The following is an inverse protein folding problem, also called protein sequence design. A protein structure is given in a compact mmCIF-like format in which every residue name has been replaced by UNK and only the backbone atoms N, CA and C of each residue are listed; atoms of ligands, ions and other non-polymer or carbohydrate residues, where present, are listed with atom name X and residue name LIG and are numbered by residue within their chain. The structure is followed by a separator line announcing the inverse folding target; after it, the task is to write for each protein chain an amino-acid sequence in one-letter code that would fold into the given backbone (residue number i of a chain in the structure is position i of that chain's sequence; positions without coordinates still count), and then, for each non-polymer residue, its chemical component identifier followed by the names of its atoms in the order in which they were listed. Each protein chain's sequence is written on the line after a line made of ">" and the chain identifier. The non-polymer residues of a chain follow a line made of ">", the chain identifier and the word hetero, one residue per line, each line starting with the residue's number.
data_IF_684466362043
#
_entry.id   IF_684466362043
#
_cell.length_a   1.000
_cell.length_b   1.000
_cell.length_c   1.000
_cell.angle_alpha   90.00
_cell.angle_beta   90.00
_cell.angle_gamma   90.00
#
_symmetry.space_group_name_H-M   'P 1'
#
loop_
_entity.id
_entity.type
_entity.pdbx_description
1 polymer ?
#
# COMPACT_ATOMS: atom_id res chain seq x y z
N UNK A 1 33.24 -27.42 14.34
CA UNK A 1 32.61 -26.42 15.22
C UNK A 1 31.55 -26.25 14.43
N UNK A 2 30.71 -25.88 14.61
CA UNK A 2 28.79 -25.18 14.03
C UNK A 2 28.65 -25.56 12.77
N UNK A 3 27.73 -26.20 12.63
CA UNK A 3 26.75 -26.64 11.50
C UNK A 3 25.88 -25.12 11.38
N UNK A 4 25.62 -24.59 9.99
CA UNK A 4 25.13 -23.83 9.31
C UNK A 4 23.70 -24.02 10.03
N UNK A 5 22.60 -23.63 10.55
CA UNK A 5 21.21 -24.01 10.45
C UNK A 5 20.41 -23.45 9.60
N UNK A 6 20.12 -24.74 8.68
CA UNK A 6 18.77 -24.74 8.22
C UNK A 6 17.58 -24.11 8.65
N UNK A 7 16.73 -22.65 8.03
CA UNK A 7 15.74 -22.23 8.55
C UNK A 7 14.77 -23.34 7.78
N UNK A 8 14.07 -23.89 9.15
CA UNK A 8 12.93 -24.89 8.63
C UNK A 8 12.11 -24.31 8.44
N UNK A 9 11.19 -24.73 8.10
CA UNK A 9 10.18 -24.19 7.22
C UNK A 9 8.75 -24.35 8.07
N UNK A 10 8.41 -23.22 8.57
CA UNK A 10 7.05 -23.46 9.10
C UNK A 10 6.11 -24.21 8.16
N UNK A 11 5.37 -25.24 8.60
CA UNK A 11 4.47 -25.97 8.23
C UNK A 11 3.23 -25.25 8.81
N UNK A 12 2.94 -24.24 8.07
CA UNK A 12 1.88 -23.18 8.62
C UNK A 12 0.72 -24.84 8.06
N UNK A 13 -0.53 -24.90 9.37
CA UNK A 13 -1.21 -25.76 9.83
C UNK A 13 -2.85 -25.38 8.86
N UNK A 14 -3.11 -26.59 9.08
CA UNK A 14 -4.41 -26.00 8.10
C UNK A 14 -5.52 -25.11 8.26
N UNK A 15 -5.78 -24.95 10.00
CA UNK A 15 -6.08 -23.69 11.22
C UNK A 15 -5.53 -22.57 10.97
N UNK A 16 -4.61 -22.21 10.62
CA UNK A 16 -4.16 -21.43 10.40
C UNK A 16 -3.89 -20.66 8.81
N UNK A 17 -4.24 -21.18 7.85
CA UNK A 17 -4.63 -20.83 6.57
C UNK A 17 -6.01 -20.87 6.36
N UNK A 18 -6.98 -21.47 6.36
CA UNK A 18 -7.97 -20.96 7.21
C UNK A 18 -8.58 -19.96 7.64
N UNK A 19 -7.39 -19.66 8.49
CA UNK A 19 -7.73 -18.28 9.19
C UNK A 19 -7.75 -16.79 8.11
N UNK A 20 -6.29 -17.11 7.95
CA UNK A 20 -5.81 -16.11 6.84
C UNK A 20 -6.16 -16.25 5.84
N UNK A 21 -6.81 -17.16 4.60
CA UNK A 21 -7.89 -16.81 3.78
C UNK A 21 -8.82 -16.18 4.27
N UNK A 22 -9.72 -16.23 5.57
CA UNK A 22 -10.94 -15.55 6.24
C UNK A 22 -10.41 -14.21 6.33
N UNK A 23 -9.26 -13.59 6.47
CA UNK A 23 -9.10 -12.32 6.83
C UNK A 23 -8.74 -11.72 5.53
N UNK A 24 -7.92 -12.31 4.25
CA UNK A 24 -7.66 -12.01 2.91
C UNK A 24 -9.09 -11.35 2.45
N UNK A 25 -10.18 -12.43 2.43
CA UNK A 25 -11.46 -11.85 2.15
C UNK A 25 -12.29 -10.47 2.82
N UNK A 26 -12.05 -10.61 4.42
CA UNK A 26 -12.37 -9.60 5.14
C UNK A 26 -11.73 -8.46 4.40
N UNK A 27 -10.52 -8.38 4.38
CA UNK A 27 -9.54 -7.46 3.93
C UNK A 27 -9.58 -6.92 2.21
N UNK A 28 -10.09 -7.55 1.64
CA UNK A 28 -10.66 -7.38 0.42
C UNK A 28 -11.93 -6.84 0.16
N UNK A 29 -13.26 -7.64 1.05
CA UNK A 29 -14.09 -6.45 1.48
C UNK A 29 -13.94 -5.08 1.69
N UNK A 30 -13.63 -4.96 2.69
CA UNK A 30 -13.20 -3.24 2.79
C UNK A 30 -12.34 -2.36 2.25
N UNK A 31 -11.29 -2.65 1.38
CA UNK A 31 -10.57 -2.11 -0.01
C UNK A 31 -11.86 -1.87 -0.28
N UNK A 32 -12.96 -2.90 -1.33
CA UNK A 32 -13.78 -2.32 -2.24
C UNK A 32 -14.89 -2.03 -1.67
N UNK A 33 -15.44 -1.84 -0.31
CA UNK A 33 -16.39 -1.00 0.00
C UNK A 33 -16.69 0.77 -0.70
N UNK A 34 -15.66 1.62 -0.44
CA UNK A 34 -15.67 2.59 -1.21
C UNK A 34 -15.19 2.51 -2.81
N UNK A 35 -14.73 1.64 -3.10
CA UNK A 35 -14.31 1.30 -4.80
C UNK A 35 -15.51 0.37 -5.60
N UNK A 36 -16.44 0.26 -5.06
CA UNK A 36 -17.27 -1.03 -5.63
C UNK A 36 -17.52 -0.42 -7.42
N UNK A 37 -18.18 -1.43 -7.83
CA UNK A 37 -18.38 -1.08 -9.18
C UNK A 37 -19.51 -0.13 -9.49
N UNK A 38 -20.28 0.25 -8.63
CA UNK A 38 -21.33 1.29 -8.80
C UNK A 38 -20.34 2.93 -8.20
N UNK A 39 -19.63 2.64 -7.65
CA UNK A 39 -18.77 4.06 -6.65
C UNK A 39 -17.56 4.72 -8.21
N UNK A 40 -17.40 5.64 -8.32
CA UNK A 40 -17.00 6.36 -9.05
C UNK A 40 -15.33 6.05 -8.83
N UNK A 41 -15.08 5.35 -7.26
CA UNK A 41 -13.76 5.39 -6.99
C UNK A 41 -12.83 4.14 -7.16
N UNK A 42 -12.01 3.92 -7.91
CA UNK A 42 -10.92 2.99 -8.21
C UNK A 42 -9.78 2.60 -7.09
N UNK A 43 -9.53 1.21 -6.96
CA UNK A 43 -8.75 0.53 -5.97
C UNK A 43 -7.48 1.10 -6.81
N UNK A 44 -6.12 1.47 -6.19
CA UNK A 44 -4.89 1.62 -6.46
C UNK A 44 -4.31 1.09 -4.99
N UNK A 45 -2.69 0.53 -5.02
CA UNK A 45 -1.56 0.57 -4.46
C UNK A 45 -0.17 0.66 -5.01
N UNK A 46 0.23 2.01 -3.94
CA UNK A 46 1.70 2.44 -4.39
C UNK A 46 2.24 1.11 -3.69
N UNK A 47 3.29 0.41 -4.67
CA UNK A 47 4.32 -0.37 -4.16
C UNK A 47 5.78 -0.53 -4.34
N UNK A 48 5.98 -0.87 -3.33
CA UNK A 48 7.85 -0.40 -2.93
C UNK A 48 8.62 -1.61 -3.17
N UNK A 49 9.08 -1.65 -4.39
CA UNK A 49 10.10 -2.48 -4.95
C UNK A 49 10.99 -2.63 -4.45
N UNK A 50 11.93 -1.51 -3.09
CA UNK A 50 12.52 -1.95 -2.53
C UNK A 50 12.20 -2.78 -1.39
N UNK A 51 10.96 -3.24 -1.20
CA UNK A 51 10.82 -4.14 -0.28
C UNK A 51 11.07 -5.34 -0.70
N UNK A 52 10.61 -5.87 -1.43
CA UNK A 52 10.96 -7.04 -2.13
C UNK A 52 11.26 -7.53 -3.98
N UNK A 53 12.06 -8.32 -4.44
CA UNK A 53 12.38 -8.12 -5.02
C UNK A 53 11.07 -8.56 -6.43
N UNK A 54 10.34 -9.34 -5.65
CA UNK A 54 9.18 -10.10 -6.52
C UNK A 54 7.91 -9.12 -6.78
N UNK A 55 7.99 -7.65 -6.25
CA UNK A 55 7.17 -6.87 -6.25
C UNK A 55 7.61 -6.42 -7.59
N UNK A 56 8.40 -6.01 -8.35
CA UNK A 56 9.05 -5.41 -9.64
C UNK A 56 8.79 -6.49 -10.74
N UNK A 57 9.29 -8.07 -10.60
CA UNK A 57 9.04 -9.02 -11.62
C UNK A 57 7.57 -9.35 -11.52
N UNK A 58 6.80 -9.25 -10.72
CA UNK A 58 5.16 -9.45 -10.47
C UNK A 58 4.65 -8.46 -11.68
N UNK A 59 4.67 -6.94 -11.31
CA UNK A 59 4.51 -6.16 -11.90
C UNK A 59 4.27 -5.66 -13.53
N UNK A 60 5.88 -6.40 -13.59
CA UNK A 60 6.05 -6.71 -15.19
C UNK A 60 5.40 -7.77 -15.68
N UNK A 61 5.07 -8.55 -15.13
CA UNK A 61 4.28 -10.14 -15.74
C UNK A 61 2.53 -10.11 -15.50
N UNK A 62 2.24 -9.06 -14.47
CA UNK A 62 1.04 -8.57 -14.05
C UNK A 62 -0.22 -8.46 -15.43
N UNK A 63 0.73 -7.60 -16.24
CA UNK A 63 -0.46 -7.04 -17.55
C UNK A 63 -1.38 -6.15 -17.08
N UNK A 64 -1.03 -5.65 -15.64
CA UNK A 64 -1.75 -4.22 -14.63
C UNK A 64 -1.60 -3.23 -15.74
N UNK A 65 -1.95 -2.03 -15.53
CA UNK A 65 -1.62 -0.63 -15.80
C UNK A 65 -1.08 -0.20 -14.17
N UNK A 66 0.64 -0.05 -14.48
CA UNK A 66 1.27 0.90 -13.33
C UNK A 66 2.13 1.56 -13.70
N UNK A 67 2.44 2.43 -13.17
CA UNK A 67 3.62 3.73 -13.83
C UNK A 67 4.71 4.07 -12.40
N UNK A 68 5.93 3.60 -12.59
CA UNK A 68 7.00 4.47 -11.43
C UNK A 68 6.50 5.56 -10.82
N UNK A 69 7.01 5.77 -9.82
CA UNK A 69 6.57 7.21 -9.16
C UNK A 69 8.26 7.84 -9.58
N UNK A 70 9.07 7.69 -9.54
CA UNK A 70 10.31 8.07 -9.26
C UNK A 70 10.48 8.82 -11.33
N UNK A 71 10.83 9.97 -11.35
CA UNK A 71 11.06 10.99 -11.97
C UNK A 71 12.56 10.63 -12.89
N UNK A 72 12.12 10.41 -14.66
CA UNK A 72 13.42 11.03 -15.36
C UNK A 72 13.61 9.40 -15.62
N UNK A 73 14.33 9.19 -16.88
CA UNK A 73 15.54 8.51 -17.36
C UNK A 73 16.04 7.53 -16.23
N UNK A 74 15.14 6.62 -15.43
CA UNK A 74 16.24 5.75 -14.33
C UNK A 74 16.81 4.28 -14.73
N UNK A 75 18.19 4.64 -14.48
CA UNK A 75 18.50 3.19 -14.52
C UNK A 75 17.94 1.97 -14.12
N UNK A 76 17.99 1.14 -14.94
CA UNK A 76 17.43 -0.55 -14.85
C UNK A 76 17.44 -0.70 -13.12
N UNK A 77 18.16 -0.82 -12.87
CA UNK A 77 18.86 -0.90 -10.77
C UNK A 77 18.31 -0.53 -10.32
N UNK A 78 17.50 0.90 -10.66
CA UNK A 78 16.92 1.77 -9.41
C UNK A 78 15.06 1.98 -10.14
N UNK A 79 14.79 0.97 -11.26
CA UNK A 79 13.65 0.87 -11.79
C UNK A 79 13.32 -0.68 -10.88
N UNK A 80 14.01 -1.45 -10.55
CA UNK A 80 13.48 -2.51 -9.99
C UNK A 80 13.29 -2.43 -8.21
N UNK A 81 13.82 -1.25 -7.50
CA UNK A 81 13.68 -0.85 -6.41
C UNK A 81 12.45 0.59 -5.73
N UNK A 82 12.25 0.79 -7.35
CA UNK A 82 11.48 2.16 -7.22
C UNK A 82 9.83 2.19 -6.64
N UNK A 83 9.28 2.70 -6.12
CA UNK A 83 8.02 2.64 -6.12
C UNK A 83 6.89 3.23 -7.38
N UNK A 84 5.45 1.98 -7.39
CA UNK A 84 4.92 1.85 -8.35
C UNK A 84 3.30 2.16 -7.86
N UNK A 85 2.91 2.89 -8.26
CA UNK A 85 1.83 2.98 -8.73
C UNK A 85 0.66 2.13 -9.31
N UNK A 86 -0.16 1.22 -9.26
CA UNK A 86 -0.85 0.14 -9.77
C UNK A 86 -1.74 -0.12 -9.37
N UNK A 87 -3.05 0.06 -10.39
CA UNK A 87 -4.43 0.09 -10.40
C UNK A 87 -4.70 -1.14 -10.24
N UNK A 88 -5.47 -1.71 -9.65
CA UNK A 88 -6.16 -2.94 -8.99
C UNK A 88 -7.46 -3.33 -9.27
N UNK A 89 -8.17 -4.51 -9.64
CA UNK A 89 -8.90 -4.96 -10.18
C UNK A 89 -9.47 -6.46 -8.83
N UNK A 90 -10.44 -5.91 -8.56
CA UNK A 90 -10.76 -6.93 -7.10
C UNK A 90 -10.25 -8.02 -7.26
N UNK A 91 -10.81 -9.08 -9.01
CA UNK A 91 -10.41 -10.43 -8.76
C UNK A 91 -9.60 -10.90 -9.75
N UNK A 92 -8.07 -10.02 -9.82
CA UNK A 92 -7.05 -10.15 -10.84
C UNK A 92 -6.41 -10.95 -10.11
N UNK A 93 -5.63 -11.94 -10.45
CA UNK A 93 -4.26 -12.77 -9.87
C UNK A 93 -3.58 -11.65 -9.28
N UNK A 94 -2.88 -10.79 -9.89
CA UNK A 94 -2.36 -10.15 -9.29
C UNK A 94 -2.40 -9.37 -8.02
N UNK A 95 -3.81 -8.89 -8.01
CA UNK A 95 -4.20 -8.40 -6.72
C UNK A 95 -4.53 -9.50 -5.35
N UNK A 96 -4.50 -10.52 -5.95
CA UNK A 96 -4.46 -11.85 -4.48
C UNK A 96 -3.36 -11.73 -4.47
N UNK A 97 -2.48 -11.77 -5.37
CA UNK A 97 -0.95 -12.28 -5.27
C UNK A 97 -0.33 -11.48 -4.08
N UNK A 98 -0.78 -9.55 -4.83
CA UNK A 98 -0.29 -8.79 -3.84
C UNK A 98 -1.14 -8.50 -1.93
N UNK A 99 -2.47 -9.43 -2.20
CA UNK A 99 -2.97 -9.01 -0.92
C UNK A 99 -2.61 -10.35 -0.01
N UNK A 100 -2.12 -11.80 -0.86
CA UNK A 100 -1.69 -12.70 0.35
C UNK A 100 -0.15 -12.42 0.32
N UNK A 101 0.62 -12.21 -0.46
CA UNK A 101 2.05 -12.02 0.04
C UNK A 101 2.43 -10.80 0.53
N UNK A 102 2.04 -9.52 0.86
CA UNK A 102 2.37 -8.07 0.76
C UNK A 102 1.88 -7.53 1.93
N UNK A 103 0.40 -7.55 2.09
CA UNK A 103 0.13 -7.37 3.25
C UNK A 103 0.74 -8.47 4.74
N UNK A 104 1.20 -7.62 5.88
CA UNK A 104 1.43 -8.12 6.54
C UNK A 104 3.79 -7.66 6.18
N UNK A 105 3.67 -7.67 5.40
CA UNK A 105 5.45 -7.63 5.19
C UNK A 105 5.64 -5.70 4.58
N UNK A 106 4.78 -4.81 4.54
CA UNK A 106 5.08 -3.84 4.54
C UNK A 106 5.22 -3.32 2.94
N UNK A 107 4.52 -4.31 1.92
CA UNK A 107 5.18 -4.19 0.50
C UNK A 107 4.89 -3.14 0.02
N UNK A 108 3.44 -1.68 0.68
CA UNK A 108 3.32 -0.71 0.64
C UNK A 108 1.71 -0.37 1.31
N UNK A 109 0.96 0.86 0.42
CA UNK A 109 0.05 1.17 0.86
C UNK A 109 -1.11 1.37 0.06
N UNK A 110 -2.35 1.01 0.12
CA UNK A 110 -4.00 0.95 -1.12
C UNK A 110 -4.52 2.35 -0.92
N UNK A 111 -4.64 3.01 -1.91
CA UNK A 111 -5.62 3.85 -2.39
C UNK A 111 -7.09 4.05 -3.23
N UNK A 112 -8.02 4.61 -2.16
CA UNK A 112 -9.19 4.89 -3.38
C UNK A 112 -8.99 5.83 -3.60
N UNK A 113 -9.79 6.49 -5.05
CA UNK A 113 -9.94 7.57 -5.93
C UNK A 113 -10.60 7.45 -6.87
N UNK A 114 -11.43 8.98 -7.27
CA UNK A 114 -12.23 8.04 -8.70
C UNK A 114 -11.67 8.75 -9.29
N UNK A 115 -10.29 9.86 -9.23
CA UNK A 115 -9.50 10.35 -10.11
C UNK A 115 -8.54 9.13 -10.88
N UNK A 116 -8.00 9.31 -12.17
CA UNK A 116 -7.33 8.66 -13.19
C UNK A 116 -5.65 8.22 -12.93
N UNK A 117 -5.37 7.15 -13.02
CA UNK A 117 -3.97 6.54 -12.61
C UNK A 117 -2.95 7.97 -12.98
N UNK A 118 -3.21 8.83 -14.15
CA UNK A 118 -2.31 9.77 -14.62
C UNK A 118 -2.38 11.01 -13.44
N UNK A 119 -3.56 11.70 -13.02
CA UNK A 119 -3.58 12.19 -12.02
C UNK A 119 -2.85 11.87 -10.64
N UNK A 120 -3.40 10.56 -10.28
CA UNK A 120 -2.90 10.31 -9.02
C UNK A 120 -1.35 10.24 -9.35
N UNK A 121 -0.70 9.51 -10.52
CA UNK A 121 0.65 9.85 -10.43
C UNK A 121 1.81 10.81 -10.50
N UNK A 122 0.95 11.92 -11.24
CA UNK A 122 1.07 13.56 -10.99
C UNK A 122 1.16 13.82 -9.16
N UNK A 123 0.01 13.94 -8.44
CA UNK A 123 0.08 13.72 -7.17
C UNK A 123 0.89 13.38 -6.04
N UNK A 124 1.24 11.94 -6.25
CA UNK A 124 2.08 10.92 -5.60
C UNK A 124 3.14 11.46 -5.98
N UNK A 125 3.93 11.82 -6.74
CA UNK A 125 5.14 12.55 -7.48
C UNK A 125 5.95 13.79 -6.77
N UNK A 126 4.87 14.46 -6.05
CA UNK A 126 5.46 16.34 -5.54
C UNK A 126 5.47 15.16 -3.91
N UNK A 127 5.42 14.41 -3.33
CA UNK A 127 5.60 13.90 -2.05
C UNK A 127 7.04 13.33 -1.59
N UNK A 128 7.81 12.65 -3.05
CA UNK A 128 8.95 11.47 -2.67
C UNK A 128 10.06 12.03 -2.15
N UNK A 129 10.23 13.51 -2.23
CA UNK A 129 11.00 14.31 -1.69
C UNK A 129 11.02 15.81 -0.51
N UNK A 130 11.39 15.35 0.39
CA UNK A 130 11.20 16.67 1.73
C UNK A 130 12.58 17.06 1.83
N UNK A 131 12.66 18.35 2.24
CA UNK A 131 14.33 18.83 2.87
C UNK A 131 14.42 18.59 4.65
N UNK A 132 15.17 18.39 4.80
CA UNK A 132 15.56 18.58 6.19
C UNK A 132 15.93 19.88 6.68
N UNK A 133 15.83 19.87 7.93
CA UNK A 133 16.32 21.49 8.32
C UNK A 133 17.35 22.27 7.41
N UNK A 134 18.13 21.26 8.09
CA UNK A 134 19.63 21.89 6.76
C UNK A 134 19.92 21.82 5.60
N UNK A 135 18.64 21.76 5.30
CA UNK A 135 17.64 21.59 3.61
C UNK A 135 18.42 20.87 2.93
N UNK A 136 18.90 19.38 3.33
CA UNK A 136 18.87 18.46 2.60
C UNK A 136 17.92 17.41 1.75
N UNK A 137 18.10 16.89 0.76
CA UNK A 137 16.71 16.56 0.09
C UNK A 137 16.77 15.07 0.56
N UNK A 138 15.75 14.29 1.39
CA UNK A 138 15.45 13.15 2.02
C UNK A 138 14.21 12.38 1.27
N UNK A 139 14.47 11.23 1.03
CA UNK A 139 13.48 10.35 0.59
C UNK A 139 11.74 10.16 1.09
N UNK A 140 10.87 10.95 1.34
CA UNK A 140 9.71 10.98 1.70
C UNK A 140 9.25 9.75 1.56
N UNK A 141 9.22 8.77 2.12
CA UNK A 141 8.57 6.79 1.53
C UNK A 141 7.29 7.13 2.51
N UNK A 142 6.54 8.01 2.32
CA UNK A 142 4.99 7.95 2.87
C UNK A 142 4.13 6.72 2.23
N UNK A 143 4.90 5.89 1.47
CA UNK A 143 4.12 4.45 0.77
C UNK A 143 4.58 3.46 1.43
N UNK A 144 5.53 3.10 2.70
CA UNK A 144 5.73 2.81 3.37
C UNK A 144 4.59 2.96 4.49
N UNK A 145 3.79 1.18 4.95
CA UNK A 145 2.89 1.48 5.63
C UNK A 145 3.51 1.68 7.14
N UNK A 146 4.59 1.68 7.71
CA UNK A 146 5.32 2.01 8.98
C UNK A 146 5.48 3.98 9.11
N UNK A 147 5.45 4.37 7.83
CA UNK A 147 5.73 5.58 7.89
C UNK A 147 4.70 6.29 7.82
N UNK A 148 3.55 6.03 6.94
CA UNK A 148 2.02 6.42 6.50
C UNK A 148 1.42 6.56 8.52
N UNK A 149 0.91 5.64 8.84
CA UNK A 149 0.72 5.38 10.00
C UNK A 149 1.22 6.22 11.25
N UNK A 150 1.97 6.27 11.23
CA UNK A 150 3.34 7.82 11.80
C UNK A 150 2.42 9.01 11.90
N UNK A 151 2.83 9.10 10.22
CA UNK A 151 3.01 10.43 9.57
C UNK A 151 1.88 11.60 9.50
N UNK A 152 0.86 10.68 8.90
CA UNK A 152 -0.64 11.12 8.93
C UNK A 152 -1.25 11.68 10.26
N UNK A 153 -1.54 11.08 11.08
CA UNK A 153 -2.05 11.29 12.50
C UNK A 153 -1.53 12.64 13.15
N UNK A 154 0.19 12.87 12.96
CA UNK A 154 0.71 14.35 13.02
C UNK A 154 0.52 15.15 12.13
N UNK A 155 -0.36 15.64 10.87
CA UNK A 155 -0.32 16.16 9.87
C UNK A 155 -0.96 17.33 10.45
N UNK A 156 -1.02 18.48 10.41
CA UNK A 156 -2.05 19.30 10.34
C UNK A 156 -2.94 19.58 9.49
N UNK A 157 -4.07 20.32 9.36
CA UNK A 157 -4.99 20.82 8.38
C UNK A 157 -4.55 20.45 7.06
N UNK A 158 -3.92 21.55 7.04
CA UNK A 158 -3.21 21.85 5.29
C UNK A 158 -2.31 20.69 5.05
N UNK A 159 -1.86 20.25 5.30
CA UNK A 159 -0.95 18.82 5.10
C UNK A 159 -1.93 17.93 4.52
N UNK A 160 -2.94 17.73 5.84
CA UNK A 160 -4.21 16.53 5.32
C UNK A 160 -4.56 17.20 3.81
N UNK A 161 -4.86 17.83 3.89
CA UNK A 161 -5.75 18.73 2.23
C UNK A 161 -4.61 18.29 1.36
N UNK A 162 -3.58 18.34 1.22
CA UNK A 162 -2.09 18.41 0.58
C UNK A 162 -2.21 16.86 0.10
N UNK A 163 -2.16 15.82 1.10
CA UNK A 163 -2.06 14.42 1.04
C UNK A 163 -3.08 13.89 0.28
N UNK A 164 -3.90 13.96 0.99
CA UNK A 164 -5.33 13.44 0.09
C UNK A 164 -5.37 13.88 -0.92
N UNK A 165 -5.72 15.66 -1.38
CA UNK A 165 -5.80 15.82 -3.09
C UNK A 165 -7.22 15.03 -3.62
N UNK A 166 -6.55 14.11 -4.59
CA UNK A 166 -7.73 13.55 -5.18
C UNK A 166 -8.05 11.93 -4.82
N UNK A 167 -7.25 11.51 -3.19
CA UNK A 167 -7.72 10.52 -2.90
C UNK A 167 -8.55 10.93 -1.90
N UNK A 168 -9.43 9.59 -1.78
CA UNK A 168 -10.85 9.67 -0.99
C UNK A 168 -10.46 8.78 0.36
N UNK A 169 -9.41 7.49 -0.07
CA UNK A 169 -8.91 6.95 1.41
C UNK A 169 -8.03 6.66 1.17
N UNK A 170 -6.50 6.73 2.36
CA UNK A 170 -5.62 5.49 2.40
C UNK A 170 -5.95 4.52 3.22
N UNK A 171 -5.43 3.49 3.01
CA UNK A 171 -5.43 2.23 3.87
C UNK A 171 -3.83 1.15 3.79
N UNK A 172 -3.96 1.12 5.21
CA UNK A 172 -2.30 0.17 5.40
C UNK A 172 -2.83 -0.70 6.43
N UNK A 173 -1.58 -1.98 6.41
CA UNK A 173 -1.88 -2.75 7.55
C UNK A 173 -1.36 -1.80 8.80
N UNK A 174 -1.99 -2.29 10.39
CA UNK A 174 -0.88 -1.88 11.16
C UNK A 174 0.49 -2.85 11.62
N UNK A 175 0.90 -2.98 12.88
CA UNK A 175 1.96 -3.36 13.21
C UNK A 175 2.14 -5.21 13.24
N UNK A 176 0.56 -5.69 13.68
CA UNK A 176 0.64 -6.75 13.48
C UNK A 176 0.29 -7.43 12.53
N UNK A 177 -0.55 -7.46 11.30
CA UNK A 177 -0.50 -7.39 9.97
C UNK A 177 -1.78 -8.11 10.17
N UNK A 178 -2.45 -8.21 11.15
CA UNK A 178 -4.01 -8.44 11.19
C UNK A 178 -5.29 -7.19 11.30
N UNK A 179 -4.59 -6.09 11.31
CA UNK A 179 -5.31 -5.02 11.47
C UNK A 179 -5.22 -4.23 10.01
N UNK A 180 -6.46 -3.92 9.62
CA UNK A 180 -6.35 -2.79 8.57
C UNK A 180 -6.77 -1.31 9.40
N UNK A 181 -5.89 0.27 8.90
CA UNK A 181 -5.94 1.10 9.01
C UNK A 181 -6.89 2.19 7.85
N UNK A 182 -7.64 1.95 7.95
CA UNK A 182 -8.35 3.20 7.36
C UNK A 182 -7.49 4.87 8.00
N UNK A 183 -7.62 5.54 6.82
CA UNK A 183 -7.60 7.18 6.76
C UNK A 183 -8.67 7.94 5.60
N UNK A 184 -9.47 8.76 6.10
CA UNK A 184 -9.99 9.82 5.65
C UNK A 184 -10.01 11.24 5.98
N UNK A 185 -10.47 12.12 5.25
CA UNK A 185 -10.72 13.11 5.97
C UNK A 185 -11.78 13.81 5.56
N UNK A 186 -12.31 14.76 6.44
CA UNK A 186 -13.49 16.01 6.28
C UNK A 186 -12.73 17.49 6.75
N UNK A 187 -12.67 18.71 5.68
CA UNK A 187 -12.36 19.95 5.38
C UNK A 187 -10.70 19.34 5.82
N UNK A 188 -9.91 18.96 6.05
CA UNK A 188 -8.51 18.96 6.66
C UNK A 188 -8.34 18.39 8.27
N UNK A 189 -9.56 17.56 8.65
CA UNK A 189 -9.58 16.74 9.62
C UNK A 189 -9.53 15.74 9.19
N UNK A 190 -8.11 14.94 9.41
CA UNK A 190 -8.32 13.45 9.80
C UNK A 190 -9.18 12.50 10.59
N UNK A 191 -9.63 11.57 9.88
CA UNK A 191 -10.54 10.50 10.47
C UNK A 191 -9.82 9.46 9.93
N UNK A 192 -9.22 8.30 11.40
CA UNK A 192 -9.17 7.26 11.19
C UNK A 192 -9.47 5.98 11.78
N UNK A 193 -10.15 5.24 11.38
CA UNK A 193 -10.40 3.79 11.49
C UNK A 193 -9.52 2.54 11.80
N UNK A 194 -9.43 1.86 12.90
CA UNK A 194 -9.06 0.72 12.86
C UNK A 194 -9.75 -0.64 13.02
N UNK A 195 -10.00 -1.56 11.92
CA UNK A 195 -10.39 -2.70 11.77
C UNK A 195 -9.21 -3.82 11.94
N UNK A 196 -9.75 -4.69 13.02
CA UNK A 196 -8.98 -6.22 12.79
C UNK A 196 -9.85 -7.44 11.86
N UNK A 197 -8.99 -7.56 11.13
CA UNK A 197 -9.66 -8.46 10.03
C UNK A 197 -10.29 -9.44 10.32
N UNK A 198 -10.18 -10.18 11.61
CA UNK A 198 -10.81 -11.45 12.18
C UNK A 198 -12.24 -11.29 12.79
N UNK A 199 -12.47 -9.84 13.25
CA UNK A 199 -13.62 -9.57 13.74
C UNK A 199 -15.13 -9.21 12.64
N UNK A 200 -14.21 -8.93 11.24
CA UNK A 200 -14.80 -9.05 10.31
C UNK A 200 -15.46 -10.10 9.57
N UNK A 201 -14.65 -10.96 9.83
CA UNK A 201 -15.13 -12.73 8.73
C UNK A 201 -16.27 -13.16 9.55
N UNK A 202 -17.29 -12.93 9.90
CA UNK A 202 -18.64 -13.30 10.60
C UNK A 202 -19.78 -13.22 9.26
#
# INVERSE_FOLDING_TARGET
>A
MCRHGERAGCVVGEGDRAMQQRQRESLRQQLWQVASPSSEHRLYAILDAARDPRIYQGLVDSGCAYHCLYRGDLADELRQVAPYLVRLERQAAFTEWVLNLGWGDSWGIFVASPADMRDLRRHFRRFLMVYSEDGKPLYFRYYDPRVLRLYLPTSNAAEVLILFGPVARYYTEGEDGDTLIEFSQDAGQLRQRTLRLNDLAS
#
